data_IF_318117485669
#
_entry.id   IF_318117485669
#
_cell.length_a   1.000
_cell.length_b   1.000
_cell.length_c   1.000
_cell.angle_alpha   90.00
_cell.angle_beta   90.00
_cell.angle_gamma   90.00
#
_symmetry.space_group_name_H-M   'P 1'
#
loop_
_entity.id
_entity.type
_entity.pdbx_description
1 polymer ?
#
# COMPACT_ATOMS: atom_id res chain seq x y z
N UNK A 1 3.80 -13.61 -15.04
CA UNK A 1 2.91 -13.23 -14.05
C UNK A 1 2.93 -11.74 -13.08
N UNK A 2 3.20 -10.66 -14.22
CA UNK A 2 3.04 -9.78 -13.68
C UNK A 2 1.74 -9.43 -13.45
N UNK A 3 0.67 -9.91 -14.64
CA UNK A 3 -0.43 -9.64 -14.84
C UNK A 3 -0.93 -10.31 -13.99
N UNK A 4 -0.56 -11.46 -13.59
CA UNK A 4 -1.57 -12.13 -12.25
C UNK A 4 -1.23 -11.27 -10.89
N UNK A 5 -0.20 -10.75 -10.92
CA UNK A 5 -0.03 -9.96 -9.49
C UNK A 5 -0.81 -8.92 -9.25
N UNK A 6 -0.80 -8.24 -10.95
CA UNK A 6 -1.68 -7.09 -10.52
C UNK A 6 -3.19 -7.01 -10.40
N UNK A 7 -3.81 -8.16 -10.82
CA UNK A 7 -5.26 -8.64 -10.62
C UNK A 7 -5.26 -9.31 -9.20
N UNK A 8 -4.84 -9.31 -8.61
CA UNK A 8 -4.49 -9.83 -7.03
C UNK A 8 -4.38 -9.23 -6.66
N UNK A 9 -3.74 -7.75 -6.79
CA UNK A 9 -3.46 -6.68 -6.04
C UNK A 9 -4.69 -6.16 -5.80
N UNK A 10 -5.57 -6.29 -7.53
CA UNK A 10 -7.21 -4.93 -7.12
C UNK A 10 -8.06 -6.43 -6.64
N UNK A 11 -7.87 -7.37 -6.40
CA UNK A 11 -9.22 -8.15 -5.46
C UNK A 11 -8.64 -8.10 -3.86
N UNK A 12 -7.16 -7.63 -3.86
CA UNK A 12 -7.47 -7.93 -2.16
C UNK A 12 -7.51 -6.75 -1.44
N UNK A 13 -7.42 -6.90 -0.19
CA UNK A 13 -7.79 -5.64 0.84
C UNK A 13 -6.34 -4.61 1.12
N UNK A 14 -6.50 -3.96 1.20
CA UNK A 14 -5.21 -3.07 1.13
C UNK A 14 -3.99 -3.56 2.36
N UNK A 15 -4.25 -4.14 3.34
CA UNK A 15 -3.13 -4.47 4.13
C UNK A 15 -2.60 -5.65 2.98
N UNK A 16 -3.86 -6.44 2.66
CA UNK A 16 -2.92 -7.65 2.07
C UNK A 16 -2.14 -7.30 0.38
N UNK A 17 -2.78 -6.40 0.21
CA UNK A 17 -2.04 -6.07 -1.14
C UNK A 17 -0.70 -5.34 -0.77
N UNK A 18 -0.76 -4.79 0.67
CA UNK A 18 0.66 -4.11 1.23
C UNK A 18 1.65 -5.15 0.99
N UNK A 19 1.34 -6.33 1.47
CA UNK A 19 2.48 -7.42 1.63
C UNK A 19 2.91 -7.81 0.24
N UNK A 20 1.88 -8.12 -0.63
CA UNK A 20 2.40 -8.10 -2.18
C UNK A 20 2.99 -7.18 -2.86
N UNK A 21 2.91 -5.50 -2.20
CA UNK A 21 3.72 -4.74 -2.52
C UNK A 21 5.68 -4.98 -1.82
N UNK A 22 5.19 -5.30 -0.36
CA UNK A 22 6.93 -5.36 -0.03
C UNK A 22 7.26 -6.45 -0.72
N UNK A 23 6.66 -7.60 -1.06
CA UNK A 23 7.35 -8.78 -1.50
C UNK A 23 8.14 -8.67 -3.32
N UNK A 24 7.31 -7.97 -3.80
CA UNK A 24 7.70 -7.40 -5.03
C UNK A 24 9.06 -6.13 -4.67
N UNK A 25 8.75 -5.63 -3.70
CA UNK A 25 10.38 -4.94 -3.63
C UNK A 25 11.45 -5.79 -3.33
N UNK A 26 11.20 -6.30 -2.54
CA UNK A 26 12.26 -7.78 -2.63
C UNK A 26 12.88 -8.51 -3.58
N UNK A 27 11.84 -9.13 -4.32
CA UNK A 27 11.84 -9.97 -5.03
C UNK A 27 12.30 -9.22 -6.63
N UNK A 28 11.54 -8.46 -7.34
CA UNK A 28 11.47 -7.94 -8.32
C UNK A 28 11.15 -6.42 -8.19
N UNK A 29 12.59 -5.98 -7.89
CA UNK A 29 12.47 -4.22 -7.26
C UNK A 29 12.12 -3.34 -8.27
N UNK A 30 12.47 -3.85 -10.19
CA UNK A 30 12.05 -3.46 -11.15
C UNK A 30 10.57 -2.89 -11.52
N UNK A 31 10.08 -4.08 -10.53
CA UNK A 31 8.13 -3.32 -10.70
C UNK A 31 7.74 -2.74 -9.49
N UNK A 32 8.85 -2.49 -8.53
CA UNK A 32 8.02 -1.79 -7.48
C UNK A 32 7.47 -0.61 -7.89
N UNK A 33 7.94 0.43 -8.16
CA UNK A 33 7.52 1.52 -8.75
C UNK A 33 5.89 1.30 -9.51
N UNK A 34 5.51 0.58 -9.85
CA UNK A 34 4.29 0.67 -10.90
C UNK A 34 3.52 0.01 -9.65
N UNK A 35 3.44 -1.06 -9.12
CA UNK A 35 3.11 -1.80 -8.31
C UNK A 35 2.82 -0.44 -6.79
N UNK A 36 3.99 0.38 -6.31
CA UNK A 36 3.55 1.29 -5.63
C UNK A 36 2.50 2.17 -5.78
N UNK A 37 2.72 2.83 -7.39
CA UNK A 37 1.93 3.89 -7.93
C UNK A 37 -0.06 3.15 -7.61
N UNK A 38 0.16 2.10 -8.43
CA UNK A 38 -1.33 1.13 -7.94
C UNK A 38 -1.75 1.35 -6.45
N UNK A 39 -1.10 0.66 -5.71
CA UNK A 39 -1.55 0.83 -4.26
C UNK A 39 -1.49 1.94 -3.24
N UNK A 40 -0.70 2.65 -4.17
CA UNK A 40 -1.23 4.28 -3.34
C UNK A 40 -2.40 5.12 -4.20
N UNK A 41 -2.85 4.79 -5.24
CA UNK A 41 -3.89 5.17 -5.81
C UNK A 41 -5.19 4.66 -5.25
N UNK A 42 -5.20 3.30 -4.74
CA UNK A 42 -6.21 2.59 -4.09
C UNK A 42 -6.39 2.85 -2.47
N UNK A 43 -4.88 3.37 -1.97
CA UNK A 43 -5.27 3.79 -0.35
C UNK A 43 -5.66 5.14 -0.57
N UNK A 44 -5.11 5.96 -1.84
CA UNK A 44 -6.21 7.45 -2.03
C UNK A 44 -7.48 7.15 -1.98
N UNK A 45 -8.43 6.30 -2.89
CA UNK A 45 -9.52 5.84 -3.16
C UNK A 45 -10.13 5.31 -1.93
N UNK A 46 -9.74 4.52 -1.08
CA UNK A 46 -9.93 3.94 0.17
C UNK A 46 -10.15 4.54 1.39
N UNK A 47 -9.45 5.31 1.45
CA UNK A 47 -8.96 5.61 3.19
C UNK A 47 -9.16 6.58 2.74
N UNK A 48 -10.63 7.31 3.23
CA UNK A 48 -10.94 8.52 3.16
C UNK A 48 -10.77 9.60 4.39
N UNK A 49 -9.87 8.90 5.31
CA UNK A 49 -9.59 9.86 6.04
C UNK A 49 -8.06 9.91 6.04
N UNK A 50 -7.98 10.10 5.56
CA UNK A 50 -5.96 10.31 5.15
C UNK A 50 -5.82 11.32 4.71
N UNK A 51 -5.38 12.42 5.23
CA UNK A 51 -4.39 13.64 4.83
C UNK A 51 -3.93 13.83 3.95
N UNK A 52 -3.64 14.65 3.15
CA UNK A 52 -2.83 15.14 2.22
C UNK A 52 -1.20 14.80 2.63
N UNK A 53 -0.82 14.78 4.45
CA UNK A 53 0.85 14.67 4.65
C UNK A 53 0.68 13.51 5.16
N UNK A 54 -0.35 12.51 4.79
CA UNK A 54 0.17 10.90 5.61
C UNK A 54 0.13 10.72 3.78
N UNK A 55 -0.72 10.90 3.18
CA UNK A 55 -0.51 10.70 1.79
C UNK A 55 0.62 11.09 0.76
N UNK A 56 1.49 11.55 1.34
CA UNK A 56 2.81 12.27 0.61
C UNK A 56 3.77 10.96 1.46
N UNK A 57 3.50 10.64 2.96
CA UNK A 57 4.02 9.91 3.72
C UNK A 57 4.30 8.86 3.19
N UNK A 58 2.92 8.06 2.88
CA UNK A 58 2.52 6.78 2.26
C UNK A 58 3.63 6.95 0.91
N UNK A 59 3.77 7.93 0.19
CA UNK A 59 4.56 7.35 -1.17
C UNK A 59 5.57 7.86 -1.16
N UNK A 60 6.94 8.80 -0.07
CA UNK A 60 7.59 8.44 0.53
C UNK A 60 7.92 7.20 0.84
N UNK A 61 7.33 6.64 1.93
CA UNK A 61 7.60 5.37 2.67
C UNK A 61 7.73 4.06 1.48
N UNK A 62 6.70 3.74 0.30
CA UNK A 62 6.58 3.43 -0.98
C UNK A 62 8.02 3.12 -1.71
N UNK A 63 8.63 4.39 -1.53
CA UNK A 63 9.76 4.79 -2.21
C UNK A 63 11.31 4.57 -1.83
N UNK A 64 11.17 4.39 -0.23
CA UNK A 64 12.10 4.04 0.41
C UNK A 64 12.01 1.99 0.67
N UNK A 65 10.87 1.59 0.32
CA UNK A 65 10.99 0.46 0.81
C UNK A 65 11.88 -0.65 -0.56
N UNK A 66 12.54 -0.16 -1.20
CA UNK A 66 13.47 -0.69 -1.76
C UNK A 66 14.61 -0.62 -1.02
N UNK A 67 15.39 -0.14 -0.24
CA UNK A 67 16.35 0.35 -0.01
C UNK A 67 16.32 -0.19 1.85
N UNK A 68 14.78 0.15 2.23
CA UNK A 68 14.44 0.29 3.78
C UNK A 68 13.31 -0.85 4.27
N UNK A 69 13.47 -2.07 3.87
CA UNK A 69 12.25 -3.13 4.00
C UNK A 69 11.41 -2.45 5.36
N UNK A 70 12.16 -2.02 6.30
CA UNK A 70 11.21 -1.73 7.71
C UNK A 70 10.43 -0.17 7.11
N UNK A 71 10.74 0.55 6.25
CA UNK A 71 9.11 1.33 5.61
C UNK A 71 8.10 0.93 5.83
N UNK A 72 7.89 -0.48 5.80
CA UNK A 72 6.53 -1.14 5.42
C UNK A 72 5.70 -0.70 6.98
N UNK A 73 6.77 -0.34 8.01
CA UNK A 73 5.71 -0.52 9.25
C UNK A 73 5.51 1.35 9.30
N UNK A 74 6.10 2.10 8.67
CA UNK A 74 4.93 3.18 8.00
C UNK A 74 4.07 2.67 7.38
N UNK A 75 3.56 1.95 6.80
CA UNK A 75 2.52 2.08 5.27
C UNK A 75 1.61 1.53 6.64
N UNK A 76 2.27 0.06 7.45
CA UNK A 76 1.17 -0.38 8.48
C UNK A 76 0.37 0.75 9.36
N UNK A 77 1.04 1.54 9.87
CA UNK A 77 0.37 2.48 10.49
C UNK A 77 -0.54 3.28 10.12
N UNK A 78 0.08 3.81 8.86
CA UNK A 78 -1.04 4.50 8.07
C UNK A 78 -2.05 3.90 8.30
N UNK A 79 -1.97 2.82 7.70
CA UNK A 79 -3.56 1.58 7.25
C UNK A 79 -3.95 1.74 8.63
N UNK A 80 -3.70 1.57 9.87
CA UNK A 80 -4.43 1.74 10.45
C UNK A 80 -5.10 2.79 11.28
N UNK A 81 -4.45 3.64 10.98
CA UNK A 81 -4.83 4.71 11.30
C UNK A 81 -5.95 5.55 10.51
N UNK A 82 -5.53 5.16 9.29
CA UNK A 82 -7.19 5.66 8.35
C UNK A 82 -7.45 4.41 7.89
N UNK A 83 -8.01 3.48 8.39
CA UNK A 83 -8.23 2.87 8.02
C UNK A 83 -9.81 2.42 7.75
N UNK A 84 -10.16 1.95 6.58
CA UNK A 84 -11.44 1.99 6.15
C UNK A 84 -12.39 1.75 7.26
N UNK A 85 -13.63 2.48 7.60
CA UNK A 85 -14.41 2.17 8.37
C UNK A 85 -15.27 1.35 7.77
N UNK A 86 -15.16 0.45 6.47
CA UNK A 86 -16.52 -0.10 6.57
C UNK A 86 -16.75 -1.07 7.15
N UNK A 87 -15.38 -1.51 7.74
CA UNK A 87 -15.25 -2.21 8.42
C UNK A 87 -16.05 -2.21 10.00
N UNK A 88 -15.83 -1.35 10.30
CA UNK A 88 -16.57 -0.83 11.54
C UNK A 88 -17.70 -0.24 11.97
N UNK A 89 -18.29 0.49 10.83
CA UNK A 89 -19.38 1.10 10.99
C UNK A 89 -20.21 0.15 11.31
N UNK A 90 -20.11 -0.87 11.18
CA UNK A 90 -21.28 -2.05 11.28
C UNK A 90 -21.57 -1.59 13.07
N UNK A 91 -20.56 -1.95 13.84
CA UNK A 91 -20.70 -1.96 14.79
C UNK A 91 -21.37 -0.72 15.18
#
# INVERSE_FOLDING_TARGET
MAELAARELRGLALNDALDLVALIAEAQPERLERAAVRWHGRLELEAQLLTLAESELALAALGALRADPTAIEILRALLRRARPTLGRQIG
#
